data_IF_239574082241
#
_entry.id   IF_239574082241
#
_cell.length_a   1.000
_cell.length_b   1.000
_cell.length_c   1.000
_cell.angle_alpha   90.00
_cell.angle_beta   90.00
_cell.angle_gamma   90.00
#
_symmetry.space_group_name_H-M   'P 1'
#
loop_
_entity.id
_entity.type
_entity.pdbx_description
1 polymer ?
#
# COMPACT_ATOMS: atom_id res chain seq x y z
N UNK A 1 -74.86 23.68 0.83
CA UNK A 1 -74.34 24.76 0.04
C UNK A 1 -73.36 25.05 1.66
N UNK A 2 -72.18 25.43 1.00
CA UNK A 2 -70.76 25.88 2.04
C UNK A 2 -70.95 25.92 3.55
N UNK A 3 -70.62 25.95 4.14
CA UNK A 3 -69.06 26.20 4.71
C UNK A 3 -68.36 26.73 5.93
N UNK A 4 -67.57 27.07 6.69
CA UNK A 4 -66.82 27.65 7.43
C UNK A 4 -67.23 27.67 8.86
N UNK A 5 -67.19 27.95 9.96
CA UNK A 5 -64.86 28.48 9.78
C UNK A 5 -64.73 27.98 11.78
N UNK A 6 -63.27 27.34 11.87
CA UNK A 6 -62.34 27.49 13.29
C UNK A 6 -62.76 26.32 14.21
N UNK A 7 -61.32 26.19 15.29
CA UNK A 7 -60.12 26.62 14.74
C UNK A 7 -59.08 25.42 15.26
N UNK A 8 -58.17 25.13 14.51
CA UNK A 8 -57.52 24.01 14.97
C UNK A 8 -56.42 24.53 15.26
N UNK A 9 -55.85 24.27 16.44
CA UNK A 9 -54.52 24.39 17.12
C UNK A 9 -53.11 23.73 16.26
N UNK A 10 -52.56 24.49 15.72
CA UNK A 10 -51.03 24.12 14.94
C UNK A 10 -50.15 24.35 15.74
N UNK A 11 -49.42 22.41 16.30
CA UNK A 11 -48.43 22.19 17.14
C UNK A 11 -47.15 22.50 15.85
N UNK A 12 -46.44 23.66 15.87
CA UNK A 12 -45.08 23.89 15.18
C UNK A 12 -44.50 22.68 15.85
N UNK A 13 -44.17 21.69 14.96
CA UNK A 13 -42.92 20.57 14.86
C UNK A 13 -42.26 21.26 14.13
N UNK A 14 -41.29 21.61 15.28
CA UNK A 14 -39.33 21.82 15.08
C UNK A 14 -39.19 20.30 14.79
N UNK A 15 -38.73 20.39 12.83
CA UNK A 15 -38.07 19.57 12.25
C UNK A 15 -36.80 19.42 13.25
N UNK A 16 -36.69 18.75 13.76
CA UNK A 16 -35.44 18.02 14.96
C UNK A 16 -34.97 16.96 13.25
N UNK A 17 -34.05 17.92 12.56
CA UNK A 17 -33.46 16.98 11.39
C UNK A 17 -32.76 18.17 10.68
N UNK A 18 -31.48 18.27 11.37
CA UNK A 18 -30.48 18.61 10.88
C UNK A 18 -30.30 17.43 9.45
N UNK A 19 -30.62 17.74 8.57
CA UNK A 19 -29.70 16.86 7.52
C UNK A 19 -28.37 17.26 6.99
N UNK A 20 -27.59 16.78 8.25
CA UNK A 20 -25.82 16.89 7.59
C UNK A 20 -26.13 17.03 5.75
N UNK A 21 -25.66 18.00 5.29
CA UNK A 21 -25.21 18.70 3.70
C UNK A 21 -24.74 17.02 3.38
N UNK A 22 -24.68 16.93 2.08
CA UNK A 22 -23.91 16.27 1.84
C UNK A 22 -22.54 16.61 1.12
N UNK A 23 -21.19 16.32 1.64
CA UNK A 23 -20.26 16.86 1.63
C UNK A 23 -19.44 17.95 2.86
N UNK A 24 -20.04 17.20 4.06
CA UNK A 24 -18.97 17.55 5.15
C UNK A 24 -17.68 16.62 5.42
N UNK A 25 -16.65 17.41 5.67
CA UNK A 25 -15.58 16.80 5.03
C UNK A 25 -15.42 16.10 6.65
N UNK A 26 -14.76 14.72 7.26
CA UNK A 26 -15.22 14.49 8.20
C UNK A 26 -13.14 14.39 8.91
N UNK A 27 -12.50 14.85 8.26
CA UNK A 27 -10.86 15.22 8.79
C UNK A 27 -10.55 16.15 7.95
N UNK A 28 -9.78 17.24 9.29
CA UNK A 28 -9.25 18.42 8.34
C UNK A 28 -7.69 18.51 8.87
N UNK A 29 -7.41 19.74 8.13
CA UNK A 29 -5.62 20.00 8.42
C UNK A 29 -5.11 19.75 10.02
N UNK A 30 -6.55 20.33 10.67
CA UNK A 30 -5.66 20.70 11.98
C UNK A 30 -5.92 19.16 12.75
N UNK A 31 -6.54 18.22 12.72
CA UNK A 31 -7.16 17.01 13.10
C UNK A 31 -4.90 15.89 13.01
N UNK A 32 -4.98 16.72 11.67
CA UNK A 32 -3.17 16.04 11.07
C UNK A 32 -2.07 16.63 12.24
N UNK A 33 -2.34 17.83 13.01
CA UNK A 33 -1.29 17.99 13.50
C UNK A 33 -2.01 17.37 14.96
N UNK A 34 -2.55 16.18 15.19
CA UNK A 34 -2.83 15.47 16.56
C UNK A 34 -2.72 14.16 16.43
N UNK A 35 -2.26 13.79 14.98
CA UNK A 35 -1.42 12.27 14.68
C UNK A 35 -0.24 12.24 15.46
N UNK A 36 -0.34 10.60 16.35
CA UNK A 36 0.93 10.51 17.25
C UNK A 36 2.05 9.54 16.53
N UNK A 37 1.29 9.06 15.14
CA UNK A 37 2.51 8.01 14.73
C UNK A 37 1.91 8.18 13.40
N UNK A 38 3.04 7.87 12.30
CA UNK A 38 2.69 7.71 10.57
C UNK A 38 1.34 7.12 10.19
N UNK A 39 0.51 7.65 9.74
CA UNK A 39 -0.76 7.61 8.86
C UNK A 39 -0.66 7.93 6.93
N UNK A 40 -0.48 6.58 6.93
CA UNK A 40 -0.34 6.58 5.28
C UNK A 40 -1.51 6.16 4.68
N UNK A 41 -1.67 6.69 3.34
CA UNK A 41 -3.01 6.83 2.53
C UNK A 41 -2.70 5.74 1.83
N UNK A 42 -3.38 4.72 1.43
CA UNK A 42 -3.36 3.79 0.24
C UNK A 42 -3.02 4.05 -0.79
N UNK A 43 -1.58 3.31 -1.15
CA UNK A 43 -1.63 3.35 -2.77
C UNK A 43 -2.48 2.42 -3.98
N UNK A 44 -2.86 2.73 -4.92
CA UNK A 44 -2.46 3.67 -5.59
C UNK A 44 -3.97 5.06 -4.95
N UNK A 45 -3.59 6.26 -4.88
CA UNK A 45 -4.48 7.02 -4.33
C UNK A 45 -6.03 6.80 -5.43
N UNK A 46 -7.27 7.38 -4.60
CA UNK A 46 -8.28 6.82 -5.18
C UNK A 46 -8.51 7.66 -6.48
N UNK A 47 -9.35 7.17 -7.27
CA UNK A 47 -9.82 7.98 -8.46
C UNK A 47 -10.82 8.78 -8.35
N UNK A 48 -10.90 9.67 -7.11
CA UNK A 48 -12.21 10.25 -6.64
C UNK A 48 -10.90 11.80 -6.71
N UNK A 49 -9.34 12.09 -6.25
CA UNK A 49 -8.87 13.31 -5.85
C UNK A 49 -9.38 13.91 -4.30
N UNK A 50 -9.76 12.77 -3.50
CA UNK A 50 -9.49 13.14 -2.27
C UNK A 50 -8.38 13.53 -1.97
N UNK A 51 -7.81 14.73 -1.26
CA UNK A 51 -6.63 15.05 -0.14
C UNK A 51 -6.86 14.97 0.97
N UNK A 52 -7.59 15.56 1.38
CA UNK A 52 -7.78 15.30 3.46
C UNK A 52 -8.93 15.43 3.88
N UNK A 53 -10.28 15.74 3.04
CA UNK A 53 -11.66 15.29 3.50
C UNK A 53 -11.98 13.67 4.01
N UNK A 54 -10.72 12.96 3.74
CA UNK A 54 -11.37 11.52 3.78
C UNK A 54 -10.22 10.67 4.65
N UNK A 55 -9.32 11.34 4.85
CA UNK A 55 -8.36 10.84 5.71
C UNK A 55 -7.55 11.69 6.46
N UNK A 56 -7.14 11.30 7.73
CA UNK A 56 -6.14 12.13 8.67
C UNK A 56 -4.72 11.37 7.77
N UNK A 57 -3.52 12.29 7.82
CA UNK A 57 -2.17 11.40 7.11
C UNK A 57 -1.41 12.27 6.84
N UNK A 58 0.10 11.42 7.26
CA UNK A 58 1.07 12.20 7.26
C UNK A 58 2.32 11.70 6.20
N UNK A 59 1.83 11.11 5.50
CA UNK A 59 2.35 10.28 4.09
C UNK A 59 0.98 9.87 3.45
N UNK A 60 1.83 9.60 2.23
CA UNK A 60 0.98 10.04 0.39
C UNK A 60 1.46 8.80 -0.09
N UNK A 61 1.22 8.10 -0.68
CA UNK A 61 2.00 6.78 -1.57
C UNK A 61 1.20 6.65 -2.81
N UNK A 62 2.09 6.95 -3.88
CA UNK A 62 1.52 6.53 -5.24
C UNK A 62 2.38 5.84 -6.33
N UNK A 63 1.92 5.35 -7.27
CA UNK A 63 2.60 5.11 -8.58
C UNK A 63 2.84 6.03 -9.22
N UNK A 64 1.74 7.22 -9.22
CA UNK A 64 1.95 8.72 -10.44
C UNK A 64 3.17 9.55 -9.70
N UNK A 65 4.04 9.49 -10.65
CA UNK A 65 5.22 10.34 -10.26
C UNK A 65 4.58 12.04 -10.16
N UNK A 66 3.57 12.57 -11.37
CA UNK A 66 3.19 13.98 -11.21
C UNK A 66 1.87 14.22 -9.87
N UNK A 67 1.26 13.11 -9.13
CA UNK A 67 0.26 12.98 -7.83
C UNK A 67 1.31 13.09 -6.83
N UNK A 68 2.59 12.67 -7.18
CA UNK A 68 3.94 12.82 -5.51
C UNK A 68 4.26 14.28 -5.81
N UNK A 69 4.82 14.37 -7.13
CA UNK A 69 5.48 16.25 -7.50
C UNK A 69 4.31 16.88 -6.95
N UNK A 70 2.71 16.66 -7.07
CA UNK A 70 1.98 17.72 -6.48
C UNK A 70 1.09 17.63 -5.49
N UNK A 71 2.00 16.65 -4.11
CA UNK A 71 1.53 16.49 -2.79
C UNK A 71 1.69 17.77 -1.82
N UNK A 72 1.06 18.11 -0.83
CA UNK A 72 1.35 19.54 -0.14
C UNK A 72 2.80 19.60 0.61
N UNK A 73 3.17 20.55 0.49
CA UNK A 73 4.15 20.87 1.72
C UNK A 73 4.26 20.06 3.25
N UNK A 74 5.30 19.02 3.69
CA UNK A 74 4.71 18.48 5.19
C UNK A 74 4.28 17.28 4.94
N UNK A 75 3.53 17.12 4.04
CA UNK A 75 3.47 16.04 3.30
C UNK A 75 4.42 14.50 3.05
N UNK A 76 4.97 13.59 3.73
CA UNK A 76 5.79 12.69 3.05
C UNK A 76 5.37 12.41 1.96
N UNK A 77 6.03 11.79 0.86
CA UNK A 77 5.42 10.60 -0.76
C UNK A 77 6.32 10.46 -0.89
N UNK A 78 5.58 8.89 -1.31
CA UNK A 78 6.19 7.72 -1.14
C UNK A 78 5.95 6.87 -2.55
N UNK A 79 6.70 6.95 -3.54
CA UNK A 79 6.50 5.84 -4.94
C UNK A 79 6.04 4.39 -4.37
N UNK A 80 5.22 4.15 -5.29
CA UNK A 80 4.56 3.15 -5.25
C UNK A 80 5.05 1.62 -5.96
N UNK A 81 5.96 0.91 -6.24
CA UNK A 81 6.32 -0.04 -6.75
C UNK A 81 6.28 -1.43 -6.38
N UNK A 82 5.41 -2.12 -7.52
CA UNK A 82 4.95 -3.54 -7.78
C UNK A 82 6.42 -4.09 -7.72
N UNK A 83 7.10 -4.99 -7.24
CA UNK A 83 7.50 -6.40 -7.11
C UNK A 83 7.01 -7.22 -8.05
N UNK A 84 7.38 -8.11 -8.49
CA UNK A 84 7.08 -9.64 -9.15
C UNK A 84 6.23 -10.27 -8.70
N UNK A 85 4.92 -10.36 -9.18
CA UNK A 85 3.70 -11.49 -9.03
C UNK A 85 3.98 -12.59 -9.93
N UNK A 86 4.22 -13.57 -9.39
CA UNK A 86 3.97 -14.78 -9.98
C UNK A 86 2.69 -15.21 -10.24
N UNK A 87 2.41 -15.84 -11.40
CA UNK A 87 1.06 -16.55 -11.65
C UNK A 87 0.89 -17.66 -11.61
N UNK A 88 0.43 -17.98 -10.28
CA UNK A 88 0.52 -19.58 -10.00
C UNK A 88 -0.84 -20.46 -10.84
N UNK A 89 -0.58 -21.42 -11.65
CA UNK A 89 -0.08 -22.69 -11.28
C UNK A 89 1.01 -22.83 -12.53
N UNK A 90 2.29 -22.36 -12.92
CA UNK A 90 2.94 -22.74 -13.67
C UNK A 90 3.65 -24.04 -14.31
N UNK A 91 2.49 -24.29 -15.22
CA UNK A 91 3.01 -24.94 -16.44
C UNK A 91 2.44 -24.55 -17.63
N UNK A 92 3.27 -24.11 -18.41
CA UNK A 92 3.29 -23.81 -19.35
C UNK A 92 3.27 -24.95 -20.19
N UNK A 93 2.91 -25.36 -21.52
CA UNK A 93 2.65 -26.40 -22.53
C UNK A 93 4.22 -26.49 -22.99
N UNK A 94 4.38 -27.72 -22.08
CA UNK A 94 6.67 -28.09 -22.31
C UNK A 94 7.20 -28.16 -20.92
N UNK A 95 6.22 -27.61 -19.72
CA UNK A 95 6.87 -28.15 -18.49
C UNK A 95 8.26 -26.81 -17.83
N UNK A 96 7.69 -25.58 -18.44
CA UNK A 96 8.62 -24.41 -18.32
C UNK A 96 7.77 -23.32 -17.24
N UNK A 97 8.51 -22.65 -16.20
CA UNK A 97 8.42 -22.08 -15.43
C UNK A 97 7.99 -20.43 -15.97
N UNK A 98 6.99 -19.88 -16.23
CA UNK A 98 6.48 -18.43 -16.50
C UNK A 98 5.96 -17.25 -15.05
N UNK A 99 7.54 -16.85 -14.81
CA UNK A 99 7.04 -15.89 -13.96
C UNK A 99 6.60 -14.42 -14.33
N UNK A 100 4.75 -14.31 -14.49
CA UNK A 100 4.17 -13.86 -14.83
C UNK A 100 4.70 -11.55 -14.20
N UNK A 101 4.73 -10.82 -14.29
CA UNK A 101 4.92 -9.70 -14.00
C UNK A 101 3.43 -8.71 -14.13
N UNK A 102 2.90 -9.27 -13.02
CA UNK A 102 1.62 -7.41 -13.28
C UNK A 102 2.73 -6.20 -13.15
N UNK A 103 3.19 -5.90 -14.13
CA UNK A 103 3.70 -5.02 -14.40
C UNK A 103 2.53 -3.62 -14.26
N UNK A 104 2.40 -2.93 -13.58
CA UNK A 104 2.60 -1.27 -13.67
C UNK A 104 0.95 -1.81 -13.56
N UNK A 105 0.11 -1.80 -12.78
CA UNK A 105 -1.05 -0.86 -13.18
C UNK A 105 -1.13 0.17 -13.33
N UNK A 106 -1.99 0.47 -14.95
CA UNK A 106 -1.81 1.41 -15.59
C UNK A 106 -1.38 2.97 -15.24
N UNK A 107 -0.38 3.47 -15.94
CA UNK A 107 0.26 4.98 -15.96
C UNK A 107 -1.75 5.55 -16.30
N UNK A 108 -2.05 5.87 -15.35
CA UNK A 108 -3.82 6.43 -14.94
C UNK A 108 -3.35 7.22 -16.31
N UNK A 109 -2.95 7.71 -16.94
CA UNK A 109 -2.62 8.60 -18.17
C UNK A 109 -3.65 7.94 -19.30
N UNK A 110 -3.72 7.08 -19.49
CA UNK A 110 -4.72 6.03 -20.11
C UNK A 110 -5.00 4.56 -19.74
N UNK A 111 -5.87 3.83 -20.39
CA UNK A 111 -6.41 2.92 -20.47
C UNK A 111 -5.27 1.51 -20.63
N UNK A 112 -3.83 1.76 -20.71
CA UNK A 112 -2.80 1.12 -21.66
C UNK A 112 -2.20 0.16 -20.00
N UNK A 113 -2.80 -0.87 -20.33
CA UNK A 113 -2.47 -2.22 -19.21
C UNK A 113 -1.09 -3.42 -20.04
N UNK A 114 -0.17 -2.83 -19.74
CA UNK A 114 0.92 -3.72 -20.19
C UNK A 114 1.39 -4.34 -19.09
N UNK A 115 1.37 -5.89 -19.97
CA UNK A 115 1.58 -7.29 -18.67
C UNK A 115 3.17 -7.65 -19.63
N UNK A 116 3.94 -7.86 -18.20
CA UNK A 116 5.08 -8.01 -19.01
C UNK A 116 5.58 -9.74 -17.94
N UNK A 117 6.07 -10.66 -18.91
CA UNK A 117 6.62 -12.11 -18.61
C UNK A 117 7.83 -11.99 -18.86
N UNK A 118 8.06 -13.63 -17.65
CA UNK A 118 9.33 -13.41 -17.33
C UNK A 118 10.44 -15.10 -17.72
N UNK A 119 10.64 -15.19 -18.20
CA UNK A 119 11.09 -16.67 -18.42
C UNK A 119 11.89 -17.05 -16.86
N UNK A 120 12.15 -16.18 -16.19
CA UNK A 120 12.92 -16.94 -15.20
C UNK A 120 12.63 -15.49 -13.69
N UNK A 121 13.06 -16.33 -12.83
CA UNK A 121 12.84 -15.36 -11.23
C UNK A 121 13.79 -14.22 -11.27
N UNK A 122 14.80 -14.61 -11.60
CA UNK A 122 16.76 -13.48 -11.77
C UNK A 122 16.17 -12.35 -12.96
N UNK A 123 15.27 -13.25 -14.28
CA UNK A 123 14.78 -11.39 -14.90
C UNK A 123 14.17 -10.96 -14.31
N UNK A 124 12.93 -11.21 -13.83
CA UNK A 124 11.70 -10.50 -12.87
C UNK A 124 12.36 -9.52 -11.88
N UNK A 125 13.63 -10.08 -11.30
CA UNK A 125 14.20 -9.63 -10.31
C UNK A 125 15.15 -8.18 -10.86
N UNK A 126 15.83 -8.64 -11.30
CA UNK A 126 16.72 -7.57 -12.43
C UNK A 126 15.46 -6.48 -13.31
N UNK A 127 14.20 -6.62 -13.56
CA UNK A 127 13.41 -5.74 -13.94
C UNK A 127 13.12 -4.80 -12.63
N UNK A 128 12.73 -5.72 -11.94
CA UNK A 128 12.60 -5.22 -10.44
C UNK A 128 13.98 -3.69 -10.03
N UNK A 129 14.84 -4.14 -10.03
CA UNK A 129 16.02 -3.70 -9.77
C UNK A 129 16.26 -2.43 -10.95
N UNK A 130 15.70 -2.76 -11.67
CA UNK A 130 16.25 -1.78 -13.41
C UNK A 130 15.03 -0.67 -12.95
N UNK A 131 13.50 -1.25 -12.94
CA UNK A 131 12.91 -0.10 -12.57
C UNK A 131 13.07 0.81 -11.56
N UNK A 132 13.38 0.62 -10.04
CA UNK A 132 13.89 1.34 -8.89
C UNK A 132 14.90 1.89 -9.28
N UNK A 133 16.06 1.41 -10.02
CA UNK A 133 17.49 2.28 -10.13
C UNK A 133 17.04 3.62 -11.31
N UNK A 134 15.97 3.13 -12.34
CA UNK A 134 15.72 4.44 -13.24
C UNK A 134 15.09 5.17 -12.62
N UNK A 135 14.09 5.07 -11.59
CA UNK A 135 12.81 5.51 -11.13
C UNK A 135 14.19 6.64 -9.93
N UNK A 136 14.89 6.64 -9.46
CA UNK A 136 15.96 6.72 -8.42
C UNK A 136 17.27 7.55 -9.66
N UNK A 137 17.19 7.77 -11.03
CA UNK A 137 17.87 8.35 -11.77
C UNK A 137 19.42 7.76 -12.13
N UNK A 138 19.48 6.35 -11.64
CA UNK A 138 20.80 5.76 -12.19
C UNK A 138 20.66 5.07 -13.01
N UNK A 139 20.34 5.42 -14.52
CA UNK A 139 20.23 5.11 -15.47
C UNK A 139 20.93 3.39 -16.27
N UNK A 140 22.50 4.73 -16.06
CA UNK A 140 23.42 3.49 -15.55
C UNK A 140 23.38 2.12 -15.03
N UNK A 141 23.03 2.05 -13.89
CA UNK A 141 22.53 0.69 -13.16
C UNK A 141 21.62 0.20 -13.67
N UNK A 142 20.15 0.57 -14.10
CA UNK A 142 19.22 0.04 -14.52
C UNK A 142 19.46 -0.78 -15.60
N UNK A 143 20.39 0.13 -16.88
CA UNK A 143 21.16 -0.84 -18.17
C UNK A 143 21.73 -1.71 -17.48
N UNK A 144 23.08 -1.82 -16.42
CA UNK A 144 23.40 -3.21 -16.00
C UNK A 144 22.95 -4.35 -15.56
N UNK A 145 21.35 -3.84 -14.77
CA UNK A 145 20.46 -4.85 -14.25
C UNK A 145 19.94 -5.73 -15.48
N UNK A 146 19.82 -4.83 -16.29
CA UNK A 146 18.70 -5.46 -17.55
C UNK A 146 19.74 -6.18 -18.53
N UNK A 147 21.08 -5.83 -18.90
CA UNK A 147 21.69 -6.14 -19.59
C UNK A 147 22.88 -7.72 -18.89
N UNK A 148 23.13 -7.86 -17.41
CA UNK A 148 23.78 -8.55 -16.72
C UNK A 148 22.24 -9.80 -17.00
N UNK A 149 21.59 -9.66 -16.74
CA UNK A 149 20.02 -10.89 -16.88
C UNK A 149 19.37 -10.97 -18.57
N UNK A 150 19.79 -10.41 -19.41
CA UNK A 150 18.85 -10.56 -20.85
C UNK A 150 17.84 -10.35 -20.44
N UNK A 151 17.50 -8.90 -20.13
CA UNK A 151 16.11 -8.54 -19.99
C UNK A 151 16.41 -7.40 -21.46
N UNK A 152 15.24 -7.08 -22.00
CA UNK A 152 15.19 -6.06 -22.68
C UNK A 152 14.70 -4.54 -21.58
N UNK A 153 14.96 -3.38 -21.81
CA UNK A 153 14.36 -2.39 -21.21
C UNK A 153 13.57 -1.48 -22.57
N UNK A 154 12.46 -0.93 -22.09
CA UNK A 154 11.48 -0.21 -22.85
C UNK A 154 11.02 0.61 -22.06
N UNK A 155 11.31 2.20 -22.67
CA UNK A 155 10.36 3.00 -21.99
C UNK A 155 9.05 2.94 -22.35
N UNK A 156 8.24 3.50 -20.97
CA UNK A 156 6.13 3.37 -21.08
C UNK A 156 5.38 4.13 -22.59
N UNK A 157 6.52 5.26 -22.60
CA UNK A 157 6.21 6.31 -24.03
C UNK A 157 6.26 5.44 -25.02
N UNK A 158 7.17 4.25 -25.02
CA UNK A 158 7.77 4.03 -26.73
C UNK A 158 6.78 2.79 -26.72
N UNK A 159 5.93 2.64 -25.70
CA UNK A 159 4.32 1.62 -25.73
C UNK A 159 3.55 1.94 -26.76
N UNK A 160 2.84 1.04 -27.69
CA UNK A 160 2.18 1.12 -28.66
C UNK A 160 0.92 0.90 -27.40
N UNK A 161 -0.30 2.03 -28.19
CA UNK A 161 -1.61 1.76 -27.76
C UNK A 161 -2.64 0.98 -26.90
N UNK A 162 -2.57 -0.10 -27.96
CA UNK A 162 -2.90 -1.08 -27.87
C UNK A 162 -2.05 -2.53 -27.91
N UNK A 163 -1.21 -2.67 -27.15
CA UNK A 163 -0.21 -3.62 -27.04
C UNK A 163 -0.50 -5.14 -26.50
N UNK A 164 -0.11 -6.18 -27.80
CA UNK A 164 0.08 -7.18 -26.48
C UNK A 164 0.93 -7.49 -25.55
N UNK A 165 0.63 -8.88 -24.74
CA UNK A 165 1.71 -8.85 -23.95
C UNK A 165 2.86 -8.42 -24.34
N UNK A 166 3.62 -7.96 -23.15
CA UNK A 166 5.09 -7.67 -23.42
C UNK A 166 5.41 -8.96 -23.94
N UNK A 167 7.02 -8.71 -24.97
CA UNK A 167 7.45 -9.83 -25.30
C UNK A 167 8.49 -10.20 -24.11
N UNK A 168 8.25 -11.89 -24.06
CA UNK A 168 8.81 -12.58 -22.25
C UNK A 168 10.31 -11.28 -22.50
N UNK A 169 10.55 -11.71 -21.07
CA UNK A 169 11.78 -10.79 -20.56
C UNK A 169 11.93 -9.45 -21.45
N UNK A 170 11.31 -8.57 -21.13
CA UNK A 170 10.90 -6.90 -21.85
C UNK A 170 10.27 -6.51 -20.22
N UNK A 171 11.64 -5.14 -19.53
CA UNK A 171 11.07 -4.88 -18.82
C UNK A 171 10.82 -3.02 -18.70
N UNK A 172 9.29 -2.76 -18.69
CA UNK A 172 8.83 -1.70 -19.12
C UNK A 172 9.47 -0.43 -17.99
N UNK A 173 9.91 0.31 -18.38
CA UNK A 173 10.08 1.52 -17.12
C UNK A 173 9.21 3.10 -17.49
N UNK A 174 9.39 3.62 -16.22
CA UNK A 174 8.23 4.77 -15.91
C UNK A 174 9.35 5.75 -16.63
N UNK A 175 8.26 6.85 -17.48
CA UNK A 175 8.61 7.52 -18.14
C UNK A 175 9.61 8.82 -17.55
N UNK A 176 9.72 8.85 -16.42
CA UNK A 176 9.96 10.12 -14.79
C UNK A 176 10.78 9.23 -13.83
N UNK A 177 11.27 10.28 -13.36
CA UNK A 177 12.02 10.21 -12.36
C UNK A 177 11.32 10.39 -11.33
N UNK A 178 11.75 9.68 -10.09
CA UNK A 178 11.25 10.19 -8.05
C UNK A 178 11.58 11.88 -8.44
N UNK A 179 10.44 12.23 -7.99
CA UNK A 179 10.79 13.73 -7.02
C UNK A 179 11.77 14.05 -6.33
N UNK A 180 12.32 14.90 -6.18
CA UNK A 180 13.76 15.28 -5.40
C UNK A 180 13.07 15.42 -4.02
N UNK A 181 11.91 15.87 -3.71
CA UNK A 181 11.12 15.78 -2.78
C UNK A 181 10.42 14.52 -1.87
N UNK A 182 10.62 13.87 -2.85
CA UNK A 182 9.64 12.00 -1.69
C UNK A 182 10.65 11.83 -1.30
N UNK A 183 9.88 11.18 -0.20
CA UNK A 183 10.60 10.45 0.80
C UNK A 183 11.44 8.89 0.19
N UNK A 184 10.89 8.86 -0.86
CA UNK A 184 11.59 7.01 -1.26
C UNK A 184 10.44 6.18 -2.26
N UNK A 185 10.57 5.17 -1.63
CA UNK A 185 9.83 3.92 -2.85
C UNK A 185 8.89 3.48 -1.46
N UNK A 186 7.60 3.00 -1.60
CA UNK A 186 7.24 2.03 -0.69
C UNK A 186 7.33 0.49 -1.92
N UNK A 187 8.13 -0.57 -1.56
CA UNK A 187 8.03 -1.68 -2.18
C UNK A 187 7.00 -2.55 -2.07
N UNK A 188 5.89 -3.05 -3.04
CA UNK A 188 4.92 -4.07 -2.69
C UNK A 188 5.10 -5.11 -3.06
N UNK A 189 5.82 -6.15 -2.22
CA UNK A 189 6.39 -7.62 -2.46
C UNK A 189 5.40 -8.34 -2.65
N UNK A 190 4.88 -8.28 -3.57
CA UNK A 190 3.38 -9.67 -3.84
C UNK A 190 3.83 -10.70 -4.32
N UNK A 191 5.24 -11.50 -4.46
CA UNK A 191 6.23 -12.46 -4.98
C UNK A 191 5.39 -13.44 -4.26
N UNK A 192 5.17 -14.05 -5.33
CA UNK A 192 4.37 -15.89 -5.07
C UNK A 192 5.44 -16.89 -6.02
N UNK A 193 6.43 -16.86 -6.05
CA UNK A 193 7.36 -17.82 -7.03
C UNK A 193 7.34 -19.13 -6.36
N UNK A 194 7.66 -19.18 -5.40
CA UNK A 194 8.55 -20.12 -4.22
C UNK A 194 9.46 -20.10 -4.38
N UNK A 195 10.63 -18.89 -4.35
CA UNK A 195 12.11 -18.59 -3.98
C UNK A 195 11.91 -19.30 -2.72
N UNK A 196 12.87 -19.14 -2.19
CA UNK A 196 13.92 -19.51 -0.93
C UNK A 196 13.93 -18.91 -0.23
N UNK A 197 14.25 -18.73 1.09
CA UNK A 197 14.74 -17.57 2.21
C UNK A 197 16.06 -17.05 1.78
N UNK A 198 17.10 -17.57 1.20
CA UNK A 198 17.99 -16.72 0.91
C UNK A 198 18.04 -15.81 -0.18
N UNK A 199 17.68 -16.12 -1.19
CA UNK A 199 17.16 -15.51 -2.30
C UNK A 199 16.79 -14.65 -2.24
N UNK A 200 15.22 -14.91 -0.94
CA UNK A 200 14.66 -13.59 -0.89
C UNK A 200 15.44 -12.41 -0.14
N UNK A 201 16.11 -12.94 1.33
CA UNK A 201 16.89 -11.93 1.37
C UNK A 201 17.65 -11.35 1.07
N UNK A 202 18.65 -11.79 -0.19
CA UNK A 202 19.76 -11.45 -1.03
C UNK A 202 19.28 -10.01 -2.08
N UNK A 203 18.06 -10.56 -2.67
CA UNK A 203 17.41 -9.57 -3.82
C UNK A 203 16.75 -8.51 -2.54
N UNK A 204 16.27 -8.92 -1.48
CA UNK A 204 15.63 -7.69 -0.23
C UNK A 204 16.37 -6.36 0.06
N UNK A 205 17.32 -7.06 0.18
CA UNK A 205 18.87 -6.49 0.80
C UNK A 205 18.94 -5.64 -0.41
N UNK A 206 19.74 -6.13 -1.35
CA UNK A 206 20.35 -5.32 -2.30
C UNK A 206 18.97 -4.11 -3.22
N UNK A 207 17.78 -4.78 -3.12
CA UNK A 207 16.86 -3.52 -3.52
C UNK A 207 16.66 -2.43 -2.15
N UNK A 208 17.21 -2.41 -1.37
CA UNK A 208 17.21 -1.86 0.07
C UNK A 208 18.22 -0.61 0.13
N UNK A 209 19.42 -1.34 -0.37
CA UNK A 209 20.79 -1.00 -0.67
C UNK A 209 20.40 0.06 -1.68
N UNK A 210 19.72 -0.09 -2.67
CA UNK A 210 20.21 0.51 -4.14
C UNK A 210 19.07 1.91 -3.31
N UNK A 211 18.16 1.87 -3.15
CA UNK A 211 17.25 3.04 -2.71
C UNK A 211 17.79 3.57 -1.67
N UNK A 212 18.21 3.25 -0.94
CA UNK A 212 19.55 4.12 0.27
C UNK A 212 20.40 4.53 -0.13
N UNK A 213 21.36 4.35 -1.49
CA UNK A 213 22.52 4.92 -1.97
C UNK A 213 21.55 6.45 -2.92
N UNK A 214 20.55 5.88 -3.11
CA UNK A 214 19.72 7.31 -3.29
C UNK A 214 19.63 8.22 -2.43
N UNK A 215 20.12 8.30 -1.26
CA UNK A 215 19.60 9.04 -0.31
C UNK A 215 17.86 9.34 -0.48
N UNK A 216 17.41 7.97 0.09
CA UNK A 216 15.79 7.63 -0.29
C UNK A 216 15.37 6.97 0.45
N UNK A 217 14.31 6.91 1.54
CA UNK A 217 13.46 5.47 2.63
C UNK A 217 12.74 4.29 1.24
N UNK A 218 13.24 3.28 1.94
CA UNK A 218 12.59 2.22 1.27
C UNK A 218 11.32 1.41 2.42
N UNK A 219 10.18 1.32 2.13
CA UNK A 219 8.84 0.58 2.83
C UNK A 219 8.85 -0.76 1.81
N UNK A 220 9.02 -1.92 2.70
CA UNK A 220 8.43 -3.08 2.51
C UNK A 220 7.06 -3.54 2.72
N UNK A 221 6.17 -3.33 1.78
CA UNK A 221 4.91 -3.86 1.80
C UNK A 221 4.94 -5.63 1.49
N UNK A 222 4.47 -6.25 2.30
CA UNK A 222 4.92 -7.72 2.18
C UNK A 222 3.38 -8.51 2.90
N UNK A 223 2.75 -9.46 1.81
CA UNK A 223 2.09 -10.20 2.39
C UNK A 223 2.07 -10.85 3.57
N UNK A 224 0.12 -10.93 4.08
CA UNK A 224 0.51 -11.63 5.55
C UNK A 224 1.24 -12.81 5.72
N UNK A 225 2.36 -12.73 6.71
CA UNK A 225 3.46 -13.41 6.83
C UNK A 225 3.32 -14.48 7.84
N UNK A 226 1.77 -14.52 8.66
CA UNK A 226 1.26 -15.68 9.36
C UNK A 226 0.52 -16.50 8.54
N UNK A 227 0.18 -16.40 7.14
CA UNK A 227 -0.46 -17.10 6.52
C UNK A 227 0.69 -18.31 5.54
N UNK A 228 0.33 -19.56 6.10
CA UNK A 228 1.66 -20.56 5.83
C UNK A 228 1.39 -20.81 3.89
N UNK A 229 0.31 -20.37 3.36
CA UNK A 229 0.52 -20.63 1.96
C UNK A 229 1.01 -19.17 1.34
N UNK A 230 1.24 -18.33 1.79
CA UNK A 230 2.03 -17.20 1.64
C UNK A 230 3.43 -17.05 1.58
N UNK A 231 3.59 -17.64 2.79
CA UNK A 231 5.02 -17.91 3.32
C UNK A 231 6.42 -18.90 2.25
N UNK A 232 5.41 -20.16 2.02
CA UNK A 232 6.02 -20.99 1.30
C UNK A 232 6.24 -19.79 -0.37
N UNK A 233 5.82 -19.26 -1.00
CA UNK A 233 5.59 -18.30 -2.26
C UNK A 233 6.36 -17.17 -1.98
N UNK A 234 6.39 -16.32 -1.27
CA UNK A 234 7.18 -15.19 -0.90
C UNK A 234 8.32 -15.73 -0.87
N UNK A 235 8.58 -16.88 0.34
CA UNK A 235 10.27 -16.69 0.81
C UNK A 235 10.58 -15.87 1.58
N UNK A 236 9.84 -15.22 2.45
CA UNK A 236 10.02 -14.55 3.73
C UNK A 236 9.26 -15.31 5.02
N UNK A 237 10.42 -15.70 5.96
CA UNK A 237 9.87 -16.63 6.80
C UNK A 237 10.41 -16.42 7.70
N UNK A 238 10.21 -16.96 9.26
CA UNK A 238 10.93 -16.98 10.65
C UNK A 238 12.56 -16.69 10.50
N UNK A 239 12.66 -17.37 9.36
CA UNK A 239 14.75 -17.55 9.49
C UNK A 239 15.02 -16.05 8.44
N UNK A 240 14.60 -15.85 8.51
CA UNK A 240 14.97 -14.09 7.11
C UNK A 240 14.14 -12.84 7.61
N UNK A 241 12.96 -12.92 8.09
CA UNK A 241 12.11 -11.36 8.40
C UNK A 241 12.96 -10.92 9.35
N UNK A 242 13.62 -10.92 10.31
CA UNK A 242 13.66 -9.47 11.15
C UNK A 242 15.48 -9.31 10.77
N UNK A 243 16.47 -9.62 9.85
CA UNK A 243 17.11 -9.10 9.24
C UNK A 243 16.94 -8.86 7.74
N UNK A 244 15.85 -8.59 7.20
CA UNK A 244 15.37 -8.32 5.83
C UNK A 244 14.62 -7.27 6.87
N UNK A 245 13.31 -7.22 7.69
CA UNK A 245 13.14 -5.80 8.24
C UNK A 245 14.46 -4.59 8.81
N UNK A 246 15.49 -5.77 9.14
CA UNK A 246 16.13 -4.49 9.94
C UNK A 246 17.29 -3.41 8.27
N UNK A 247 16.82 -4.63 7.17
CA UNK A 247 17.40 -3.66 6.06
C UNK A 247 16.30 -2.64 5.71
N UNK A 248 15.10 -2.16 5.92
CA UNK A 248 14.05 -1.14 5.69
C UNK A 248 13.65 -0.37 6.56
N UNK A 249 13.64 0.89 6.15
CA UNK A 249 13.02 1.84 6.96
C UNK A 249 11.64 1.69 7.83
N UNK A 250 11.01 0.82 6.86
CA UNK A 250 9.77 0.17 7.59
C UNK A 250 9.30 -0.94 6.41
N UNK A 251 8.19 -1.77 7.77
CA UNK A 251 7.64 -3.01 6.84
C UNK A 251 6.36 -3.04 7.22
N UNK A 252 5.79 -3.46 6.59
CA UNK A 252 4.26 -3.47 6.72
C UNK A 252 4.14 -5.07 7.70
N UNK A 253 2.68 -5.26 8.54
CA UNK A 253 2.49 -6.38 8.86
C UNK A 253 0.91 -6.39 8.60
N UNK A 254 0.16 -7.00 7.17
CA UNK A 254 -1.10 -6.75 6.98
C UNK A 254 -1.95 -7.44 8.20
N UNK A 255 -2.97 -6.86 8.55
CA UNK A 255 -4.07 -7.35 9.21
C UNK A 255 -5.60 -7.05 8.29
N UNK A 256 -6.01 -8.08 8.21
CA UNK A 256 -6.82 -8.28 7.34
C UNK A 256 -8.17 -9.29 8.06
N UNK A 257 -9.52 -9.38 7.68
CA UNK A 257 -10.80 -9.55 7.88
C UNK A 257 -10.37 -11.05 7.73
N UNK A 258 -9.76 -11.30 6.54
CA UNK A 258 -9.91 -12.73 5.50
C UNK A 258 -8.96 -13.82 6.56
N UNK A 259 -7.90 -13.04 7.78
CA UNK A 259 -6.51 -13.63 7.99
C UNK A 259 -7.01 -15.27 8.10
N UNK A 260 -6.33 -16.19 8.48
CA UNK A 260 -5.85 -17.32 8.79
C UNK A 260 -6.17 -17.83 10.30
N UNK A 261 -5.72 -16.97 10.62
CA UNK A 261 -5.56 -17.07 12.58
C UNK A 261 -7.79 -16.76 12.99
N UNK A 262 -8.49 -15.97 11.91
CA UNK A 262 -9.80 -15.58 12.32
C UNK A 262 -9.93 -14.82 13.27
N UNK A 263 -8.97 -13.83 13.50
CA UNK A 263 -8.81 -12.78 14.82
C UNK A 263 -7.56 -11.93 14.41
N UNK A 264 -7.57 -10.73 14.29
CA UNK A 264 -6.93 -9.65 14.19
C UNK A 264 -5.42 -9.72 15.33
N UNK A 265 -5.80 -9.67 16.73
CA UNK A 265 -5.05 -9.75 17.69
C UNK A 265 -4.17 -11.17 17.47
N UNK A 266 -4.65 -12.23 17.31
CA UNK A 266 -4.06 -13.23 17.04
C UNK A 266 -2.86 -13.55 15.51
N UNK A 267 -3.62 -12.35 14.69
CA UNK A 267 -2.30 -12.77 13.24
C UNK A 267 -1.50 -11.71 13.63
N UNK A 268 -1.61 -10.46 14.45
CA UNK A 268 -0.99 -10.07 14.64
C UNK A 268 0.63 -10.32 15.84
N UNK A 269 -0.49 -11.31 16.66
CA UNK A 269 0.89 -11.94 17.26
C UNK A 269 1.85 -13.09 16.73
N UNK A 270 0.74 -13.66 15.78
CA UNK A 270 1.74 -14.88 14.84
C UNK A 270 2.68 -13.68 13.96
N UNK A 271 2.33 -13.09 13.22
CA UNK A 271 3.64 -12.15 12.52
C UNK A 271 4.59 -11.49 12.94
N UNK A 272 4.07 -11.02 14.17
CA UNK A 272 5.36 -10.15 15.33
C UNK A 272 6.30 -11.24 15.92
N UNK A 273 5.98 -12.81 15.95
CA UNK A 273 6.39 -14.01 16.22
C UNK A 273 7.33 -14.74 15.19
N UNK A 274 7.13 -14.37 13.80
CA UNK A 274 7.95 -14.56 12.99
C UNK A 274 8.88 -13.44 12.74
N UNK A 275 8.82 -12.26 12.67
CA UNK A 275 9.33 -11.06 12.55
C UNK A 275 10.77 -11.11 13.54
N UNK A 276 10.27 -11.53 15.08
CA UNK A 276 11.34 -11.42 16.55
C UNK A 276 12.02 -12.80 15.99
N UNK A 277 11.44 -14.01 15.50
CA UNK A 277 11.97 -15.00 15.51
C UNK A 277 13.48 -15.18 15.56
N UNK A 278 14.33 -14.48 14.87
CA UNK A 278 15.85 -14.39 15.10
C UNK A 278 16.21 -13.86 15.66
N UNK A 279 15.75 -12.76 16.70
CA UNK A 279 16.25 -11.72 17.43
C UNK A 279 15.09 -10.53 17.76
N UNK A 280 15.66 -9.30 18.22
CA UNK A 280 15.34 -8.30 18.70
C UNK A 280 15.21 -7.30 17.07
N UNK A 281 13.53 -6.74 17.44
CA UNK A 281 13.41 -5.13 16.25
C UNK A 281 12.89 -4.81 16.80
N UNK A 282 13.55 -3.53 15.67
CA UNK A 282 13.14 -1.69 16.66
C UNK A 282 11.90 -1.80 15.96
N UNK A 283 10.59 -1.72 16.89
CA UNK A 283 9.60 -1.31 16.33
C UNK A 283 8.94 -0.25 15.56
N UNK A 284 10.30 0.69 15.90
CA UNK A 284 9.44 1.52 14.90
C UNK A 284 10.46 1.22 13.36
N UNK A 285 10.24 0.65 12.55
CA UNK A 285 10.58 -0.36 11.60
C UNK A 285 9.41 -1.22 11.15
N UNK A 286 8.32 -0.63 12.13
CA UNK A 286 7.01 -1.57 11.76
C UNK A 286 5.86 -1.11 11.54
N UNK A 287 4.94 -0.99 10.74
CA UNK A 287 3.57 -0.63 9.89
C UNK A 287 2.92 -1.76 10.35
N UNK A 288 1.56 -1.31 10.63
CA UNK A 288 0.42 -1.92 10.62
C UNK A 288 -0.16 -1.89 9.13
N UNK A 289 -0.54 -2.50 8.27
CA UNK A 289 -1.51 -2.22 7.45
C UNK A 289 -2.61 -2.86 7.29
N UNK A 290 -3.75 -2.02 7.27
CA UNK A 290 -5.18 -2.12 8.06
C UNK A 290 -6.01 -2.22 7.08
N UNK A 291 -6.75 -3.24 6.51
CA UNK A 291 -7.98 -3.35 5.98
C UNK A 291 -9.17 -2.78 6.30
N UNK A 292 -9.72 -1.75 5.10
CA UNK A 292 -10.69 -0.92 5.50
C UNK A 292 -11.89 -1.10 5.09
N UNK A 293 -12.27 -2.72 4.38
CA UNK A 293 -13.67 -3.26 4.11
C UNK A 293 -14.26 -3.96 5.18
N UNK A 294 -13.46 -5.00 5.23
CA UNK A 294 -14.35 -6.26 5.89
C UNK A 294 -13.93 -6.40 7.79
N UNK A 295 -13.04 -5.24 8.17
CA UNK A 295 -12.68 -5.04 9.33
C UNK A 295 -13.85 -4.56 10.33
N UNK A 296 -14.16 -4.43 12.07
CA UNK A 296 -14.93 -4.13 12.98
C UNK A 296 -14.36 -2.72 13.05
N UNK A 297 -14.91 -1.87 13.98
CA UNK A 297 -14.20 -0.78 14.74
C UNK A 297 -13.68 -1.34 16.34
N UNK A 298 -13.95 -2.43 16.83
CA UNK A 298 -13.02 -3.28 17.54
C UNK A 298 -11.76 -3.41 17.11
N UNK A 299 -11.83 -4.05 16.05
CA UNK A 299 -10.43 -4.07 15.45
C UNK A 299 -9.94 -2.75 15.09
N UNK A 300 -10.37 -2.05 14.73
CA UNK A 300 -9.83 -0.74 14.79
C UNK A 300 -8.95 -0.13 15.85
N UNK A 301 -9.97 -0.13 16.95
CA UNK A 301 -9.23 -0.12 18.23
C UNK A 301 -8.20 -0.65 18.80
N UNK A 302 -8.19 -2.12 18.58
CA UNK A 302 -6.75 -3.01 18.51
C UNK A 302 -5.93 -2.42 17.73
N UNK A 303 -5.62 -2.02 17.08
CA UNK A 303 -4.32 -1.76 16.12
C UNK A 303 -4.39 -0.55 16.82
N UNK A 304 -5.29 0.86 16.77
CA UNK A 304 -4.59 1.85 17.73
C UNK A 304 -3.52 1.25 19.03
N UNK A 305 -4.18 0.24 19.76
CA UNK A 305 -3.68 0.54 20.74
C UNK A 305 -2.54 -0.77 20.66
N UNK A 306 -2.06 -1.35 19.40
CA UNK A 306 -1.03 -2.35 19.63
C UNK A 306 0.17 -1.38 18.99
N UNK A 307 -0.19 -0.31 18.32
CA UNK A 307 0.79 0.73 17.59
C UNK A 307 1.13 1.38 18.80
N UNK A 308 0.34 2.09 20.09
CA UNK A 308 0.92 2.45 20.97
C UNK A 308 1.28 2.12 21.96
N UNK A 309 1.37 0.85 22.35
CA UNK A 309 1.80 -0.40 23.66
C UNK A 309 2.93 -0.81 23.19
N UNK A 310 3.16 -1.12 21.65
CA UNK A 310 4.54 -2.34 20.71
C UNK A 310 5.40 -0.95 20.27
N UNK A 311 4.40 0.46 20.38
CA UNK A 311 5.71 1.69 19.94
C UNK A 311 6.11 1.79 18.53
N UNK A 312 4.72 0.88 17.72
CA UNK A 312 5.32 1.41 16.23
C UNK A 312 5.37 2.32 15.40
N UNK A 313 5.84 2.28 14.25
CA UNK A 313 5.66 3.58 13.41
C UNK A 313 4.60 4.60 13.16
N UNK A 314 3.80 3.20 12.97
CA UNK A 314 2.06 3.61 12.25
C UNK A 314 1.80 2.84 11.95
N UNK A 315 0.51 3.58 10.84
CA UNK A 315 -0.24 2.40 9.67
C UNK A 315 -0.69 3.06 8.24
N UNK A 316 -0.60 2.16 7.90
CA UNK A 316 -1.21 1.73 6.32
C UNK A 316 -2.21 1.76 6.20
N UNK A 317 -3.62 2.49 5.84
CA UNK A 317 -4.76 2.65 5.54
C UNK A 317 -4.94 1.69 4.37
N UNK A 318 -4.93 0.26 4.09
CA UNK A 318 -5.62 -0.94 2.88
C UNK A 318 -7.08 -0.77 2.64
N UNK A 319 -7.68 -0.05 1.78
CA UNK A 319 -9.27 0.13 1.47
C UNK A 319 -9.61 -0.88 1.03
N UNK A 320 -9.26 -1.87 0.71
CA UNK A 320 -9.70 -3.17 -0.08
C UNK A 320 -10.99 -2.75 -0.69
N UNK A 321 -11.18 -2.10 -1.54
CA UNK A 321 -12.02 -1.55 -2.62
C UNK A 321 -13.27 -1.09 -1.96
N UNK A 322 -12.88 -0.14 -0.01
CA UNK A 322 -14.07 0.04 0.52
C UNK A 322 -14.40 1.67 0.01
N UNK A 323 -15.73 2.19 0.04
CA UNK A 323 -15.92 3.35 -0.32
C UNK A 323 -15.02 4.28 0.63
N UNK A 324 -14.37 5.44 -0.02
CA UNK A 324 -13.78 6.39 0.56
C UNK A 324 -14.67 8.43 0.75
N UNK A 325 -14.97 8.80 1.67
CA UNK A 325 -15.26 9.73 2.26
C UNK A 325 -16.56 9.85 2.60
N UNK A 326 -17.69 10.33 2.47
CA UNK A 326 -18.67 10.95 3.17
C UNK A 326 -19.04 11.45 4.66
N UNK A 327 -19.95 11.19 5.25
CA UNK A 327 -20.02 11.66 7.04
C UNK A 327 -19.22 10.80 7.66
N UNK A 328 -19.01 11.40 8.87
CA UNK A 328 -17.83 11.05 9.81
C UNK A 328 -18.26 9.87 10.52
N UNK A 329 -20.07 9.59 10.41
CA UNK A 329 -20.76 8.01 10.95
C UNK A 329 -20.62 7.31 10.14
N UNK A 330 -19.94 7.15 8.48
CA UNK A 330 -19.30 6.04 7.65
C UNK A 330 -18.40 5.21 8.88
N UNK A 331 -18.71 4.12 8.22
CA UNK A 331 -17.75 2.73 9.25
C UNK A 331 -16.27 3.08 8.78
N UNK A 332 -16.03 3.44 7.70
CA UNK A 332 -14.98 3.45 7.01
C UNK A 332 -13.49 4.50 7.91
N UNK A 333 -14.67 5.62 7.73
CA UNK A 333 -14.28 6.90 8.74
C UNK A 333 -14.50 6.79 10.41
N UNK A 334 -15.23 6.58 10.99
CA UNK A 334 -15.25 5.70 12.40
C UNK A 334 -14.27 4.58 12.42
N UNK A 335 -13.58 3.84 11.68
CA UNK A 335 -12.42 3.04 11.60
C UNK A 335 -11.44 3.77 11.74
N UNK A 336 -11.63 4.74 10.60
CA UNK A 336 -9.62 5.98 10.80
C UNK A 336 -9.78 6.58 11.69
N UNK A 337 -10.92 7.17 12.16
CA UNK A 337 -10.82 7.91 13.58
C UNK A 337 -10.41 6.92 15.03
N UNK A 338 -10.93 6.27 14.63
CA UNK A 338 -10.35 4.87 16.13
C UNK A 338 -8.92 4.79 15.69
N UNK A 339 -8.67 4.74 14.73
CA UNK A 339 -7.11 4.22 15.10
C UNK A 339 -6.10 5.37 15.05
N UNK A 340 -6.47 6.74 14.20
CA UNK A 340 -5.52 7.93 14.19
C UNK A 340 -6.06 8.64 15.65
N UNK A 341 -7.20 9.08 16.00
CA UNK A 341 -7.26 9.67 17.51
C UNK A 341 -7.71 9.11 18.36
N UNK A 342 -8.05 7.71 18.35
CA UNK A 342 -8.92 7.23 19.80
C UNK A 342 -10.03 7.43 20.43
N UNK A 343 -10.70 7.83 18.94
CA UNK A 343 -11.92 8.77 19.37
C UNK A 343 -12.67 8.05 18.26
N UNK A 344 -14.07 7.03 18.84
CA UNK A 344 -15.32 6.83 17.40
C UNK A 344 -15.56 8.31 16.94
N UNK A 345 -15.42 8.42 15.87
CA UNK A 345 -15.97 9.34 15.37
C UNK A 345 -17.28 10.21 15.82
N UNK A 346 -17.55 11.27 16.08
CA UNK A 346 -19.35 10.94 17.16
C UNK A 346 -19.96 11.52 15.67
N UNK A 347 -21.28 11.91 15.13
CA UNK A 347 -22.02 12.43 14.68
C UNK A 347 -21.92 13.52 14.48
N UNK A 348 -21.56 14.35 15.13
CA UNK A 348 -21.05 15.78 15.50
C UNK A 348 -19.55 16.63 14.99
N UNK A 349 -18.66 15.57 14.53
CA UNK A 349 -17.89 16.03 13.76
C UNK A 349 -18.04 16.74 12.04
#
# INVERSE_FOLDING_TARGET
MAALAGAGLVCAMVPLAAATAPGADCFSAADNARLRFEAFQQAPPPRDGARYPHYPLSAAVSGQLGRLASAPKGIQTWYYHWANRAATPLVGAGGRQIVRKLNLEPSWTGNRRHRSAFSSIDRANACTMAQAASLLGQDARARRYARDAGVTLINERALPDAAPPSPADTCVLASGKLPPRASGIMLDYEVQDGRDPQTTETFLTAYAKLVHAAGKRVILLVNPLDSPGQQRFTGVTAENAHRIVARFDRTTLVLWSGNVQKSLPASYAAQMAIVKAGGPVDPKRLLIDFELAGTTLDDARFVRQAIIRDGLAGVLFWRNYASQGGACAAPVNQRIAAIAFGEAADEQR
#
